data_IF_600445668340
#
_entry.id   IF_600445668340
#
_cell.length_a   1.000
_cell.length_b   1.000
_cell.length_c   1.000
_cell.angle_alpha   90.00
_cell.angle_beta   90.00
_cell.angle_gamma   90.00
#
_symmetry.space_group_name_H-M   'P 1'
#
loop_
_entity.id
_entity.type
_entity.pdbx_description
1 polymer ?
#
# COMPACT_ATOMS: atom_id res chain seq x y z
N UNK A 1 -11.29 2.05 13.38
CA UNK A 1 -11.51 0.92 12.24
C UNK A 1 -9.85 0.18 12.06
N UNK A 2 -10.02 -1.24 11.74
CA UNK A 2 -9.17 -1.54 11.84
C UNK A 2 -8.27 -1.94 10.20
N UNK A 3 -6.98 -2.22 9.95
CA UNK A 3 -6.60 -2.03 8.17
C UNK A 3 -7.42 -2.82 7.72
N UNK A 4 -7.37 -4.43 8.07
CA UNK A 4 -7.89 -5.54 7.58
C UNK A 4 -9.59 -4.61 6.71
N UNK A 5 -9.97 -4.46 7.27
CA UNK A 5 -11.27 -3.95 7.11
C UNK A 5 -11.80 -2.69 5.90
N UNK A 6 -10.56 -2.22 6.22
CA UNK A 6 -10.30 -1.12 5.36
C UNK A 6 -9.80 -1.50 3.92
N UNK A 7 -8.52 -2.47 4.08
CA UNK A 7 -8.23 -2.85 2.97
C UNK A 7 -9.53 -3.75 2.14
N UNK A 8 -10.49 -4.35 2.83
CA UNK A 8 -11.41 -4.86 2.05
C UNK A 8 -12.67 -4.42 1.69
N UNK A 9 -12.64 -2.94 1.94
CA UNK A 9 -13.69 -1.97 1.73
C UNK A 9 -13.13 -1.09 0.30
N UNK A 10 -11.80 -1.28 0.14
CA UNK A 10 -11.01 -0.57 -0.96
C UNK A 10 -11.22 -1.47 -2.10
N UNK A 11 -10.93 -2.77 -1.65
CA UNK A 11 -10.96 -4.15 -2.46
C UNK A 11 -12.41 -3.87 -3.30
N UNK A 12 -13.54 -3.88 -2.43
CA UNK A 12 -14.87 -4.05 -3.05
C UNK A 12 -15.01 -2.89 -3.93
N UNK A 13 -14.54 -1.77 -3.57
CA UNK A 13 -14.72 -0.39 -3.96
C UNK A 13 -14.21 -0.57 -5.58
N UNK A 14 -13.01 -1.28 -5.58
CA UNK A 14 -11.63 -1.35 -6.78
C UNK A 14 -12.73 -2.61 -7.57
N UNK A 15 -13.53 -3.30 -7.19
CA UNK A 15 -14.00 -4.33 -8.12
C UNK A 15 -15.46 -3.76 -8.82
N UNK A 16 -16.29 -2.52 -7.71
CA UNK A 16 -17.07 -2.22 -8.66
C UNK A 16 -17.05 -0.85 -9.15
N UNK A 17 -15.59 -0.68 -9.34
CA UNK A 17 -15.63 0.97 -10.26
C UNK A 17 -15.49 0.41 -11.45
N UNK A 18 -16.61 0.95 -11.89
CA UNK A 18 -17.17 0.77 -13.49
C UNK A 18 -16.69 1.86 -14.63
N UNK A 19 -15.64 2.40 -14.49
CA UNK A 19 -14.90 3.94 -14.65
C UNK A 19 -13.70 3.51 -14.85
N UNK A 20 -12.99 3.94 -16.07
CA UNK A 20 -11.43 4.48 -15.65
C UNK A 20 -11.13 5.45 -14.46
N UNK A 21 -11.93 6.52 -14.29
CA UNK A 21 -11.89 7.64 -13.19
C UNK A 21 -12.40 6.87 -11.96
N UNK A 22 -12.99 5.91 -11.74
CA UNK A 22 -13.35 5.25 -10.70
C UNK A 22 -11.88 4.17 -10.35
N UNK A 23 -11.58 3.64 -11.07
CA UNK A 23 -10.36 2.59 -10.75
C UNK A 23 -8.90 3.83 -10.00
N UNK A 24 -8.70 4.74 -10.91
CA UNK A 24 -8.34 5.32 -10.34
C UNK A 24 -7.72 6.32 -9.13
N UNK A 25 -9.56 6.01 -8.61
CA UNK A 25 -9.86 6.92 -7.08
C UNK A 25 -9.54 5.90 -6.37
N UNK A 26 -9.93 4.42 -6.47
CA UNK A 26 -9.57 3.41 -5.49
C UNK A 26 -8.30 2.91 -5.62
N UNK A 27 -7.43 3.04 -6.85
CA UNK A 27 -6.07 2.56 -6.58
C UNK A 27 -5.10 3.81 -5.68
N UNK A 28 -6.12 5.34 -5.40
CA UNK A 28 -5.32 6.38 -4.70
C UNK A 28 -5.80 5.88 -3.52
N UNK A 29 -7.07 5.47 -3.26
CA UNK A 29 -7.58 4.69 -1.68
C UNK A 29 -6.41 3.86 -0.67
N UNK A 30 -6.14 2.60 -2.04
CA UNK A 30 -5.18 1.85 -1.46
C UNK A 30 -4.01 2.55 -1.33
N UNK A 31 -3.28 3.95 -2.00
CA UNK A 31 -2.10 4.35 -1.60
C UNK A 31 -2.19 4.82 -0.43
N UNK A 32 -3.46 5.79 -0.52
CA UNK A 32 -3.53 6.43 1.09
C UNK A 32 -3.96 5.41 2.11
N UNK A 33 -3.97 4.59 2.16
CA UNK A 33 -4.45 3.02 3.31
C UNK A 33 -2.76 2.67 3.38
N UNK A 34 -1.69 2.33 1.95
CA UNK A 34 -0.18 1.67 2.61
C UNK A 34 -0.12 3.34 3.27
N UNK A 35 0.24 4.70 3.32
CA UNK A 35 0.88 5.47 3.78
C UNK A 35 0.33 5.42 5.50
N UNK A 36 -0.75 5.45 5.30
CA UNK A 36 -1.45 5.29 6.82
C UNK A 36 -1.07 3.88 7.51
N UNK A 37 -0.80 2.68 7.03
CA UNK A 37 -0.45 1.56 7.87
C UNK A 37 0.88 1.72 7.65
N UNK A 38 1.83 2.26 7.04
CA UNK A 38 3.25 2.59 7.18
C UNK A 38 3.41 3.47 8.30
N UNK A 39 2.95 4.57 8.16
CA UNK A 39 2.91 6.04 9.46
C UNK A 39 2.42 4.71 10.94
N UNK A 40 1.45 4.09 10.76
CA UNK A 40 1.55 3.24 12.30
C UNK A 40 1.96 2.23 12.54
N UNK A 41 3.06 1.52 11.77
CA UNK A 41 4.22 0.67 12.06
C UNK A 41 5.17 1.79 12.23
N UNK A 42 5.29 2.58 12.02
CA UNK A 42 6.39 3.64 12.32
C UNK A 42 6.36 3.74 13.84
N UNK A 43 5.28 4.54 14.29
CA UNK A 43 4.65 5.18 15.31
C UNK A 43 4.92 3.75 16.61
N UNK A 44 4.31 2.43 16.12
CA UNK A 44 4.06 1.69 17.35
C UNK A 44 4.57 0.20 16.84
N UNK A 45 5.32 0.05 15.61
CA UNK A 45 5.78 -1.30 15.07
C UNK A 45 7.23 -0.99 15.79
N UNK A 46 8.16 -1.84 15.65
CA UNK A 46 9.32 -2.25 16.08
C UNK A 46 10.39 -1.70 15.65
N UNK A 47 11.54 -1.20 15.81
CA UNK A 47 12.58 -0.04 15.21
C UNK A 47 13.38 -0.76 14.32
N UNK A 48 13.42 -2.38 13.60
CA UNK A 48 13.91 -2.71 12.52
C UNK A 48 12.48 -2.55 10.99
N UNK A 49 11.49 -2.28 11.69
CA UNK A 49 10.54 -1.66 10.39
C UNK A 49 10.88 -0.16 9.94
N UNK A 50 11.57 0.68 11.02
CA UNK A 50 11.36 2.70 10.93
C UNK A 50 11.82 2.79 9.44
N UNK A 51 12.98 1.86 8.87
CA UNK A 51 13.13 2.07 7.56
C UNK A 51 12.09 2.26 6.25
N UNK A 52 11.74 0.72 6.47
CA UNK A 52 10.58 0.63 5.37
C UNK A 52 9.35 1.01 5.63
N UNK A 53 8.91 0.98 7.07
CA UNK A 53 7.43 2.05 7.67
C UNK A 53 7.85 3.45 6.99
N UNK A 54 8.59 4.04 7.18
CA UNK A 54 9.04 5.56 6.75
C UNK A 54 8.88 5.26 5.55
N UNK A 55 9.23 4.45 4.11
CA UNK A 55 9.64 4.69 2.85
C UNK A 55 7.97 4.18 2.73
N UNK A 56 7.20 3.56 3.21
CA UNK A 56 5.80 3.52 3.18
C UNK A 56 4.85 4.29 3.48
N UNK A 57 4.86 4.98 4.68
CA UNK A 57 4.23 5.90 4.84
C UNK A 57 4.76 7.56 3.85
N UNK A 58 5.67 7.43 3.57
CA UNK A 58 6.37 8.60 2.48
C UNK A 58 5.72 8.17 0.81
N UNK A 59 5.23 6.89 0.14
CA UNK A 59 5.46 6.19 -0.65
C UNK A 59 4.39 6.95 -1.55
N UNK A 60 2.58 7.93 -1.12
CA UNK A 60 2.33 9.01 -2.03
C UNK A 60 2.58 10.10 -1.78
N UNK A 61 3.46 10.33 -1.27
CA UNK A 61 3.87 12.32 -0.70
C UNK A 61 4.68 12.84 -1.78
N UNK A 62 5.29 11.93 -2.76
CA UNK A 62 5.79 12.00 -3.98
C UNK A 62 4.79 12.88 -5.51
N UNK A 63 3.57 12.82 -5.00
CA UNK A 63 2.49 13.29 -5.98
C UNK A 63 1.76 14.11 -5.43
N UNK A 64 2.23 15.24 -4.93
CA UNK A 64 1.60 16.80 -4.80
C UNK A 64 1.28 17.25 -6.03
N UNK A 65 0.19 18.09 -6.27
CA UNK A 65 -0.50 19.18 -7.34
C UNK A 65 -0.95 18.71 -8.26
N UNK A 66 -1.35 17.13 -8.36
CA UNK A 66 -2.16 16.80 -9.55
C UNK A 66 -3.62 16.57 -9.27
N UNK A 67 -4.62 16.49 -10.21
CA UNK A 67 -6.26 16.24 -9.52
C UNK A 67 -6.23 14.90 -8.62
N UNK A 68 -5.36 13.94 -8.62
CA UNK A 68 -5.30 12.96 -7.29
C UNK A 68 -4.83 13.69 -5.61
N UNK A 69 -4.87 15.81 -5.78
CA UNK A 69 -4.45 15.75 -4.44
C UNK A 69 -6.26 16.41 -4.13
N UNK A 70 -7.61 16.32 -5.23
CA UNK A 70 -8.83 16.40 -4.60
C UNK A 70 -9.17 14.85 -4.62
N UNK A 71 -9.22 13.92 -5.25
CA UNK A 71 -9.20 12.38 -4.69
C UNK A 71 -8.43 12.34 -3.09
N UNK A 72 -7.50 12.62 -2.62
CA UNK A 72 -6.91 12.80 -1.70
C UNK A 72 -7.91 13.65 -0.21
N UNK A 73 -8.45 14.97 -0.86
CA UNK A 73 -8.82 15.47 0.08
C UNK A 73 -10.48 14.57 0.21
N UNK A 74 -11.36 13.99 -0.62
CA UNK A 74 -12.53 13.50 -0.95
C UNK A 74 -12.18 12.54 -0.18
N UNK A 75 -12.60 12.47 1.07
CA UNK A 75 -12.75 11.31 2.37
C UNK A 75 -12.38 10.03 2.16
N UNK A 76 -10.77 9.97 2.55
CA UNK A 76 -10.08 9.33 2.80
C UNK A 76 -10.26 7.98 3.61
N UNK A 77 -10.55 6.61 2.85
CA UNK A 77 -11.01 6.00 3.97
C UNK A 77 -9.63 6.00 5.25
N UNK A 78 -8.59 5.58 4.63
CA UNK A 78 -7.47 5.49 5.24
C UNK A 78 -7.58 6.10 6.50
N UNK A 79 -8.12 7.44 6.35
CA UNK A 79 -8.11 8.63 7.84
C UNK A 79 -9.19 7.85 9.18
N UNK A 80 -10.29 6.95 9.06
CA UNK A 80 -10.56 5.69 9.82
C UNK A 80 -9.58 4.77 10.28
N UNK A 81 -8.42 4.37 9.73
CA UNK A 81 -7.70 3.74 10.64
C UNK A 81 -6.90 4.16 11.78
N UNK A 82 -7.13 3.30 12.80
CA UNK A 82 -7.57 3.41 14.07
C UNK A 82 -6.08 2.34 14.80
N UNK A 83 -6.14 1.09 14.30
CA UNK A 83 -5.45 0.39 14.97
C UNK A 83 -4.89 -0.44 13.75
N UNK A 84 -4.06 -1.72 13.83
CA UNK A 84 -3.30 -2.69 12.80
C UNK A 84 -3.08 -3.61 13.53
N UNK A 85 -3.95 -4.58 14.18
CA UNK A 85 -3.66 -5.09 14.86
C UNK A 85 -3.19 -6.88 14.36
N UNK A 86 -3.09 -6.63 13.35
CA UNK A 86 -2.28 -7.91 12.68
C UNK A 86 -1.14 -7.60 11.72
N UNK A 87 -0.32 -7.10 11.98
CA UNK A 87 0.74 -6.38 10.87
C UNK A 87 0.76 -7.21 10.21
N UNK A 88 1.21 -8.59 9.86
CA UNK A 88 1.49 -9.62 8.85
C UNK A 88 0.25 -9.61 7.67
N UNK A 89 -0.88 -9.87 8.90
CA UNK A 89 -1.82 -10.25 7.90
C UNK A 89 -2.81 -8.94 7.32
N UNK A 90 -2.32 -7.73 7.91
CA UNK A 90 -2.73 -6.41 7.14
C UNK A 90 -1.55 -5.60 5.75
N UNK A 91 -0.01 -6.51 6.38
CA UNK A 91 0.71 -6.12 4.49
C UNK A 91 0.29 -7.22 3.94
N UNK A 92 -0.24 -8.44 3.97
CA UNK A 92 -0.43 -9.14 3.06
C UNK A 92 -1.57 -8.85 2.01
N UNK A 93 -2.53 -8.33 3.21
CA UNK A 93 -4.03 -7.92 2.42
C UNK A 93 -3.53 -6.34 1.53
N UNK A 94 -2.77 -5.51 1.92
CA UNK A 94 -2.04 -5.09 1.68
C UNK A 94 -1.41 -5.15 0.08
N UNK A 95 -0.42 -6.31 0.47
CA UNK A 95 0.06 -6.41 -1.02
C UNK A 95 -0.82 -6.89 -1.98
N UNK A 96 -1.63 -7.71 -1.76
CA UNK A 96 -2.90 -8.02 -2.98
C UNK A 96 -3.53 -6.93 -3.28
N UNK A 97 -3.89 -6.38 -2.71
CA UNK A 97 -4.97 -4.92 -2.66
C UNK A 97 -4.07 -3.76 -3.96
N UNK A 98 -2.82 -3.76 -3.09
CA UNK A 98 -1.74 -3.13 -4.60
C UNK A 98 -1.79 -3.96 -5.50
N UNK A 99 -1.43 -5.14 -5.78
CA UNK A 99 -1.48 -6.08 -6.81
C UNK A 99 -2.76 -5.83 -7.83
N UNK A 100 -3.55 -6.32 -7.43
CA UNK A 100 -5.08 -5.68 -7.87
C UNK A 100 -4.70 -4.32 -8.94
N UNK A 101 -5.03 -3.27 -7.72
CA UNK A 101 -5.18 -2.28 -8.42
C UNK A 101 -3.87 -1.60 -9.66
N UNK A 102 -2.69 -2.23 -9.38
CA UNK A 102 -1.77 -1.95 -10.77
C UNK A 102 -2.38 -2.89 -11.59
N UNK A 103 -2.88 -4.41 -11.70
CA UNK A 103 -3.31 -4.62 -12.83
C UNK A 103 -4.36 -3.93 -13.35
N UNK A 104 -5.04 -2.80 -12.53
CA UNK A 104 -6.65 -2.56 -13.06
C UNK A 104 -5.80 -1.31 -13.71
N UNK A 105 -5.02 -0.67 -13.28
CA UNK A 105 -4.66 0.31 -13.69
C UNK A 105 -3.48 0.29 -15.25
N UNK A 106 -2.96 -0.87 -15.24
CA UNK A 106 -2.54 -1.09 -16.73
C UNK A 106 -3.62 -1.31 -17.33
N UNK A 107 -4.83 -2.07 -17.34
CA UNK A 107 -6.18 -2.18 -18.03
C UNK A 107 -6.26 -0.42 -18.44
N UNK A 108 -6.21 0.12 -17.74
CA UNK A 108 -7.26 1.44 -17.83
C UNK A 108 -6.02 2.85 -18.66
N UNK A 109 -4.57 2.85 -18.12
CA UNK A 109 -3.42 3.01 -19.31
C UNK A 109 -3.40 2.45 -20.69
N UNK A 110 -3.58 1.08 -21.10
CA UNK A 110 -3.67 0.54 -22.50
C UNK A 110 -4.87 0.99 -23.37
N UNK A 111 -6.31 1.54 -22.77
CA UNK A 111 -7.29 2.25 -22.67
C UNK A 111 -7.27 3.65 -22.90
N UNK A 112 -6.48 4.43 -22.57
CA UNK A 112 -6.14 5.54 -22.66
C UNK A 112 -5.87 6.53 -23.97
N UNK A 113 -6.97 7.09 -24.22
CA UNK A 113 -6.62 7.74 -25.54
C UNK A 113 -6.36 9.10 -25.64
N UNK A 114 -6.35 9.36 -24.58
CA UNK A 114 -6.12 11.15 -23.90
C UNK A 114 -4.43 10.52 -23.08
N UNK A 115 -3.10 11.69 -23.94
CA UNK A 115 -2.07 11.06 -23.32
C UNK A 115 -1.63 11.96 -22.08
N UNK A 116 -2.89 12.70 -21.15
CA UNK A 116 -2.61 13.24 -20.04
C UNK A 116 -2.72 12.77 -19.07
N UNK A 117 -4.00 11.55 -19.59
CA UNK A 117 -4.84 10.18 -18.61
C UNK A 117 -3.56 9.32 -18.68
N UNK A 118 -3.05 8.85 -19.51
CA UNK A 118 -2.00 7.85 -19.66
C UNK A 118 -1.00 8.30 -18.47
N UNK A 119 -0.90 9.52 -18.99
CA UNK A 119 0.59 9.89 -18.14
C UNK A 119 -0.11 9.73 -16.17
N UNK A 120 -1.18 10.41 -16.22
CA UNK A 120 -1.30 10.12 -14.81
C UNK A 120 -1.85 8.50 -14.33
N UNK A 121 -1.85 7.62 -15.28
CA UNK A 121 -2.15 6.38 -14.79
C UNK A 121 -0.55 5.99 -14.60
N UNK A 122 0.19 6.41 -15.31
CA UNK A 122 1.67 6.14 -14.81
C UNK A 122 2.11 5.92 -13.72
N UNK A 123 2.02 7.54 -13.07
CA UNK A 123 2.27 7.81 -12.05
C UNK A 123 1.32 7.33 -11.02
N UNK A 124 0.44 6.74 -10.69
CA UNK A 124 -0.16 5.86 -10.03
C UNK A 124 0.26 4.25 -9.87
N UNK A 125 0.52 4.00 -11.38
CA UNK A 125 1.41 2.31 -11.25
C UNK A 125 2.51 2.34 -10.58
N UNK A 126 3.28 3.65 -10.85
CA UNK A 126 4.53 3.67 -10.29
C UNK A 126 4.44 3.84 -8.63
N UNK A 127 3.51 4.31 -8.19
CA UNK A 127 2.97 4.62 -6.58
C UNK A 127 2.47 3.39 -6.15
N UNK A 128 1.73 2.63 -6.47
CA UNK A 128 1.47 1.09 -6.36
C UNK A 128 2.71 0.32 -6.35
N UNK A 129 3.33 0.38 -7.46
CA UNK A 129 4.49 -0.83 -7.41
C UNK A 129 5.97 -0.46 -6.27
N UNK A 130 5.84 0.88 -5.83
CA UNK A 130 7.25 1.15 -5.30
C UNK A 130 6.25 0.64 -3.35
N UNK A 131 5.03 1.11 -3.46
CA UNK A 131 4.38 0.44 -2.15
C UNK A 131 4.36 -0.84 -1.84
N UNK A 132 3.78 -1.82 -3.08
CA UNK A 132 3.53 -2.81 -2.95
C UNK A 132 5.57 -3.95 -2.95
N UNK A 133 6.28 -3.39 -2.64
CA UNK A 133 8.19 -3.22 -3.11
C UNK A 133 7.78 -3.19 -1.88
N UNK A 134 7.76 -2.09 -0.65
CA UNK A 134 8.25 -1.84 0.54
C UNK A 134 7.39 -2.88 1.08
N UNK A 135 6.00 -3.35 1.10
CA UNK A 135 5.45 -4.20 1.46
C UNK A 135 5.76 -5.34 1.90
N UNK A 136 6.28 -5.87 0.23
CA UNK A 136 7.37 -6.88 0.37
C UNK A 136 8.83 -7.19 1.46
N UNK A 137 8.93 -6.02 1.57
CA UNK A 137 10.42 -6.11 2.14
C UNK A 137 9.84 -5.91 3.97
N UNK A 138 8.55 -5.39 4.06
CA UNK A 138 8.29 -5.62 5.54
C UNK A 138 7.78 -6.95 6.24
N UNK A 139 7.36 -7.63 4.95
CA UNK A 139 6.86 -8.71 5.39
C UNK A 139 8.23 -10.11 5.44
N UNK A 140 9.06 -9.88 4.68
CA UNK A 140 10.31 -10.40 4.85
C UNK A 140 11.09 -10.24 5.89
N UNK A 141 10.96 -8.60 6.62
CA UNK A 141 11.83 -8.79 7.96
C UNK A 141 10.80 -9.24 9.01
N UNK A 142 9.02 -9.50 8.50
CA UNK A 142 8.65 -10.41 10.09
C UNK A 142 8.86 -11.78 10.02
N UNK A 143 8.94 -11.96 8.70
CA UNK A 143 9.81 -13.80 8.81
C UNK A 143 10.49 -14.02 9.16
N UNK A 144 11.78 -13.21 8.90
CA UNK A 144 12.80 -12.91 9.55
C UNK A 144 13.17 -13.34 11.23
N UNK A 145 12.46 -12.31 11.68
CA UNK A 145 12.37 -12.69 12.82
C UNK A 145 11.54 -13.57 13.90
N UNK A 146 10.72 -14.19 12.88
CA UNK A 146 9.70 -15.11 13.43
C UNK A 146 10.43 -16.67 13.14
N UNK A 147 11.59 -16.74 12.10
CA UNK A 147 12.55 -17.41 12.27
C UNK A 147 13.38 -18.12 13.63
N UNK A 148 13.44 -18.38 14.67
CA UNK A 148 14.35 -18.66 15.18
C UNK A 148 15.57 -18.64 14.73
N UNK A 149 16.76 -18.27 14.46
CA UNK A 149 18.23 -18.24 14.32
C UNK A 149 18.30 -19.57 14.96
N UNK A 150 18.63 -20.72 14.28
CA UNK A 150 19.41 -22.16 15.06
C UNK A 150 20.95 -21.40 15.62
N UNK A 151 20.56 -21.80 16.99
CA UNK A 151 21.76 -21.46 17.44
C UNK A 151 22.86 -21.51 16.60
N UNK A 152 23.77 -21.28 16.61
CA UNK A 152 25.12 -21.66 16.43
C UNK A 152 26.16 -22.15 17.32
N UNK A 153 25.52 -22.91 18.63
CA UNK A 153 25.69 -23.80 19.23
C UNK A 153 26.53 -25.14 18.91
N UNK A 154 27.77 -24.90 18.29
CA UNK A 154 28.97 -25.84 18.23
C UNK A 154 30.05 -24.96 18.30
N UNK A 155 30.16 -24.85 19.51
CA UNK A 155 31.54 -24.69 20.70
C UNK A 155 31.24 -25.28 22.14
N UNK A 156 32.13 -25.59 22.40
CA UNK A 156 33.32 -26.52 22.65
C UNK A 156 33.18 -27.85 23.50
N UNK A 157 34.19 -28.63 22.94
CA UNK A 157 35.38 -29.81 23.71
C UNK A 157 36.75 -29.85 22.85
#
# INVERSE_FOLDING_TARGET
>A
MDAGQLIEDTRHGLAQAGSAQGIVAEAWQAQALAEAVGSHLLLYGPDEFRLEARGLSEAGGRVRGSPAEEARRAGVRAALLSDVQEPRRALRGLGMLLGEAGIALVGVACSADVEGFYWQCIEVIDAVDESGDRVRRLLRRLEARESPQPDSAAGPV
#
